data_IF_652465885949
#
_entry.id   IF_652465885949
#
_cell.length_a   1.000
_cell.length_b   1.000
_cell.length_c   1.000
_cell.angle_alpha   90.00
_cell.angle_beta   90.00
_cell.angle_gamma   90.00
#
_symmetry.space_group_name_H-M   'P 1'
#
loop_
_entity.id
_entity.type
_entity.pdbx_description
1 polymer ?
#
# COMPACT_ATOMS: atom_id res chain seq x y z
N UNK A 1 -6.32 -7.02 22.68
CA UNK A 1 -5.45 -6.22 21.95
C UNK A 1 -5.98 -4.68 21.97
N UNK A 2 -5.33 -3.76 22.48
CA UNK A 2 -6.40 -2.19 22.47
C UNK A 2 -6.42 -2.14 21.18
N UNK A 3 -7.68 -2.19 20.02
CA UNK A 3 -7.16 -1.89 18.93
C UNK A 3 -7.29 -0.20 18.66
N UNK A 4 -5.75 0.25 17.86
CA UNK A 4 -5.60 1.28 17.57
C UNK A 4 -6.60 1.50 16.29
N UNK A 5 -7.18 2.71 16.47
CA UNK A 5 -7.58 3.78 15.35
C UNK A 5 -7.05 3.75 14.50
N UNK A 6 -7.06 4.44 12.90
CA UNK A 6 -6.58 4.67 12.07
C UNK A 6 -6.52 6.01 12.37
N UNK A 7 -7.61 6.80 12.95
CA UNK A 7 -7.38 8.22 13.74
C UNK A 7 -6.43 8.60 14.84
N UNK A 8 -6.33 7.81 15.76
CA UNK A 8 -5.40 7.64 16.93
C UNK A 8 -3.85 7.18 16.37
N UNK A 9 -3.84 6.69 15.37
CA UNK A 9 -2.34 6.43 14.70
C UNK A 9 -1.87 7.49 14.08
N UNK A 10 -2.90 8.32 13.53
CA UNK A 10 -2.77 9.76 12.53
C UNK A 10 -2.44 11.25 13.22
N UNK A 11 -2.87 10.77 15.15
CA UNK A 11 -3.18 11.95 15.63
C UNK A 11 -1.93 11.58 16.56
N UNK A 12 -0.38 10.41 16.51
CA UNK A 12 -0.06 10.54 16.93
C UNK A 12 1.59 11.56 16.54
N UNK A 13 2.19 12.07 17.92
CA UNK A 13 3.45 12.91 17.24
C UNK A 13 4.47 12.83 16.40
N UNK A 14 5.05 10.68 16.38
CA UNK A 14 5.66 11.20 15.41
C UNK A 14 5.11 10.56 14.02
N UNK A 15 3.60 10.74 13.86
CA UNK A 15 3.39 10.43 12.33
C UNK A 15 3.80 11.77 11.31
N UNK A 16 4.03 11.29 10.55
CA UNK A 16 4.19 9.82 9.26
C UNK A 16 5.34 9.01 9.47
N UNK A 17 5.92 8.94 10.71
CA UNK A 17 6.80 7.49 11.25
C UNK A 17 7.86 7.64 10.07
N UNK A 18 8.54 9.15 10.05
CA UNK A 18 9.36 8.77 8.53
C UNK A 18 10.91 8.34 9.08
N UNK A 19 11.09 8.23 10.08
CA UNK A 19 12.30 7.60 11.27
C UNK A 19 11.86 6.18 11.26
N UNK A 20 11.28 5.14 10.60
CA UNK A 20 10.82 3.76 10.93
C UNK A 20 12.02 2.82 10.66
N UNK A 21 13.09 3.41 10.00
CA UNK A 21 14.23 2.20 9.18
C UNK A 21 14.74 2.62 10.32
N UNK A 22 15.01 2.94 11.49
CA UNK A 22 16.20 3.12 12.86
C UNK A 22 15.14 3.59 14.05
N UNK A 23 14.04 3.56 13.64
CA UNK A 23 13.26 3.46 14.83
C UNK A 23 12.20 2.10 15.02
N UNK A 24 12.33 1.02 15.64
CA UNK A 24 11.67 0.02 15.96
C UNK A 24 9.68 0.53 16.08
N UNK A 25 9.16 1.45 17.12
CA UNK A 25 8.25 1.64 17.35
C UNK A 25 8.04 2.49 15.97
N UNK A 26 8.44 3.59 15.65
CA UNK A 26 8.48 4.15 14.20
C UNK A 26 7.89 3.07 13.08
N UNK A 27 8.62 1.86 12.87
CA UNK A 27 8.54 0.50 12.13
C UNK A 27 6.83 -0.14 12.60
N UNK A 28 7.01 -0.33 13.76
CA UNK A 28 5.27 -0.91 14.63
C UNK A 28 4.17 0.06 14.26
N UNK A 29 4.23 1.53 14.27
CA UNK A 29 3.33 2.52 14.00
C UNK A 29 3.00 2.22 12.70
N UNK A 30 3.88 2.23 11.61
CA UNK A 30 3.84 2.17 10.28
C UNK A 30 3.01 0.88 9.73
N UNK A 31 3.61 0.10 10.39
CA UNK A 31 2.99 -1.69 9.90
C UNK A 31 1.39 -1.43 10.13
N UNK A 32 1.06 -0.99 11.76
CA UNK A 32 -0.22 -0.82 12.28
C UNK A 32 -1.35 -0.54 11.62
N UNK A 33 -0.54 1.22 10.54
CA UNK A 33 -1.12 1.68 9.88
C UNK A 33 -1.94 1.52 8.78
N UNK A 34 -0.89 0.38 7.98
CA UNK A 34 -1.37 0.32 6.93
C UNK A 34 -2.39 -1.03 7.03
N UNK A 35 -1.98 -1.84 7.83
CA UNK A 35 -2.84 -3.24 8.23
C UNK A 35 -4.61 -2.65 8.49
N UNK A 36 -4.30 -1.27 9.63
CA UNK A 36 -5.80 -0.64 9.58
C UNK A 36 -6.45 -0.20 8.92
N UNK A 37 -5.48 0.40 7.39
CA UNK A 37 -6.15 1.09 6.57
C UNK A 37 -6.43 -0.04 5.63
N UNK A 38 -5.89 -1.11 5.39
CA UNK A 38 -6.13 -2.25 4.39
C UNK A 38 -7.62 -2.84 5.54
N UNK A 39 -7.93 -3.47 6.85
CA UNK A 39 -8.54 -4.00 7.35
C UNK A 39 -10.03 -3.23 7.46
N UNK A 40 -9.98 -1.79 7.87
CA UNK A 40 -11.01 -1.00 7.38
C UNK A 40 -11.56 -0.44 5.92
N UNK A 41 -10.76 -1.56 5.12
CA UNK A 41 -11.15 -1.11 3.12
C UNK A 41 -12.08 -2.33 3.08
N UNK A 42 -11.44 -3.68 3.84
CA UNK A 42 -12.18 -4.88 3.36
C UNK A 42 -13.39 -5.07 4.54
N UNK A 43 -13.48 -4.98 5.55
CA UNK A 43 -14.70 -4.96 6.55
C UNK A 43 -15.21 -6.73 6.26
N UNK A 44 -16.39 -6.85 5.67
CA UNK A 44 -17.09 -8.42 5.46
C UNK A 44 -15.89 -9.49 4.86
N UNK A 45 -15.00 -8.96 4.31
CA UNK A 45 -13.72 -10.23 3.50
C UNK A 45 -13.35 -9.96 4.53
N UNK A 46 -12.77 -9.61 5.31
CA UNK A 46 -11.56 -9.39 6.59
C UNK A 46 -10.99 -11.53 6.70
N UNK A 47 -11.92 -12.38 6.52
CA UNK A 47 -11.48 -13.48 6.85
C UNK A 47 -10.75 -14.19 5.54
N UNK A 48 -10.82 -13.75 4.58
CA UNK A 48 -10.64 -14.38 2.96
C UNK A 48 -8.84 -13.87 2.75
N UNK A 49 -8.74 -13.17 4.08
CA UNK A 49 -7.42 -12.36 4.03
C UNK A 49 -6.29 -12.90 5.44
N UNK A 50 -4.97 -13.17 4.97
CA UNK A 50 -4.07 -13.14 5.70
C UNK A 50 -2.69 -12.55 5.50
N UNK A 51 -2.50 -11.94 6.67
CA UNK A 51 -0.57 -10.86 6.35
C UNK A 51 0.15 -12.93 6.53
N UNK A 52 0.70 -13.36 5.36
CA UNK A 52 1.73 -14.31 5.38
C UNK A 52 3.25 -13.93 5.28
N UNK A 53 3.45 -13.18 4.72
CA UNK A 53 4.63 -12.12 4.67
C UNK A 53 4.88 -11.39 5.46
N UNK A 54 6.12 -11.71 6.51
CA UNK A 54 6.32 -10.06 7.29
C UNK A 54 6.48 -9.18 6.89
N UNK A 55 6.39 -7.81 7.56
CA UNK A 55 6.91 -6.90 7.20
C UNK A 55 8.58 -6.40 7.50
N UNK A 56 9.22 -6.39 6.81
CA UNK A 56 10.85 -5.74 6.86
C UNK A 56 10.98 -4.47 7.16
N UNK A 57 12.06 -3.97 7.95
CA UNK A 57 12.28 -2.66 8.24
C UNK A 57 12.66 -1.69 7.17
N UNK A 58 13.08 -2.36 5.78
CA UNK A 58 13.63 -1.26 4.77
C UNK A 58 11.84 -0.61 4.57
N UNK A 59 10.91 -1.28 4.72
CA UNK A 59 9.68 -0.74 4.29
C UNK A 59 9.34 -2.15 3.01
N UNK A 60 10.01 -2.81 2.64
CA UNK A 60 9.49 -4.00 1.55
C UNK A 60 9.32 -5.14 1.86
N UNK A 61 8.46 -5.91 2.12
CA UNK A 61 7.35 -5.07 1.82
C UNK A 61 7.35 -4.43 3.69
N UNK A 62 6.29 -3.29 3.86
CA UNK A 62 5.90 -2.74 5.31
C UNK A 62 4.57 -3.36 5.46
N UNK A 63 3.61 -4.35 4.58
CA UNK A 63 2.52 -4.31 5.18
C UNK A 63 1.96 -5.34 3.23
N UNK A 64 1.63 -7.10 3.85
CA UNK A 64 0.73 -7.75 2.46
C UNK A 64 -0.30 -8.26 3.51
N UNK A 65 -0.90 -8.33 2.60
CA UNK A 65 -2.26 -9.30 2.45
C UNK A 65 -2.60 -10.67 1.42
N UNK A 66 -2.77 -11.28 2.09
CA UNK A 66 -2.87 -12.94 1.15
C UNK A 66 -4.02 -13.36 1.17
N UNK A 67 -4.51 -13.84 0.12
CA UNK A 67 -6.06 -14.71 -0.01
C UNK A 67 -5.85 -15.92 -0.83
N UNK A 68 -4.96 -16.99 -0.18
CA UNK A 68 -5.45 -18.29 -1.10
C UNK A 68 -6.59 -18.75 -1.47
N UNK A 69 -7.74 -18.74 -0.99
CA UNK A 69 -8.75 -18.73 -1.43
C UNK A 69 -9.18 -18.21 -3.07
N UNK A 70 -8.64 -16.81 -3.24
CA UNK A 70 -8.70 -16.14 -4.34
C UNK A 70 -7.48 -15.63 -5.25
N UNK A 71 -6.89 -16.39 -4.57
CA UNK A 71 -5.44 -16.51 -5.69
C UNK A 71 -4.81 -15.29 -5.72
N UNK A 72 -4.82 -14.19 -4.93
CA UNK A 72 -4.73 -12.56 -4.43
C UNK A 72 -3.73 -12.38 -3.40
N UNK A 73 -2.87 -11.24 -3.95
CA UNK A 73 -1.91 -10.56 -3.24
C UNK A 73 -1.76 -9.48 -3.21
N UNK A 74 -1.82 -8.68 -2.12
CA UNK A 74 -1.47 -7.19 -2.33
C UNK A 74 -0.61 -7.00 -1.41
N UNK A 75 0.91 -6.24 -1.77
CA UNK A 75 1.66 -5.59 -1.33
C UNK A 75 2.17 -4.50 -1.32
N UNK A 76 2.20 -3.80 0.15
CA UNK A 76 2.40 -2.69 0.40
C UNK A 76 3.79 -2.20 0.65
N UNK A 77 4.43 -1.22 0.00
CA UNK A 77 5.98 -1.07 0.24
C UNK A 77 6.17 0.64 0.70
N UNK A 78 6.83 0.90 1.42
CA UNK A 78 6.42 1.95 2.02
C UNK A 78 7.84 3.39 1.18
N UNK A 79 7.05 3.98 1.07
CA UNK A 79 7.50 5.11 -0.02
C UNK A 79 7.96 6.13 1.22
N UNK A 80 9.31 7.08 0.98
CA UNK A 80 9.64 7.85 1.59
C UNK A 80 10.11 9.31 0.69
N UNK A 81 9.90 9.93 1.14
CA UNK A 81 10.94 11.34 0.08
C UNK A 81 12.13 11.61 0.92
N UNK A 82 13.36 10.99 0.65
CA UNK A 82 14.48 11.19 1.59
C UNK A 82 14.72 12.45 0.94
N UNK A 83 14.69 12.81 -0.79
CA UNK A 83 15.33 13.74 -1.12
C UNK A 83 15.06 15.11 -1.14
N UNK A 84 13.50 14.98 -0.50
CA UNK A 84 12.89 16.16 -0.24
C UNK A 84 12.50 16.84 -1.37
N UNK A 85 12.03 15.89 -2.14
CA UNK A 85 11.59 16.67 -3.68
C UNK A 85 10.38 17.37 -3.38
N UNK A 86 9.91 18.45 -4.69
CA UNK A 86 8.27 19.17 -4.62
C UNK A 86 7.42 17.72 -4.74
N UNK A 87 6.63 18.27 -3.77
CA UNK A 87 5.28 17.14 -3.62
C UNK A 87 4.31 17.34 -4.61
N UNK A 88 3.69 16.35 -5.11
CA UNK A 88 2.67 16.02 -5.71
C UNK A 88 1.66 15.98 -4.76
N UNK A 89 0.32 17.10 -5.06
CA UNK A 89 -0.40 17.57 -5.93
C UNK A 89 0.26 19.42 -6.40
N UNK A 90 1.14 19.63 -5.70
CA UNK A 90 1.99 20.95 -5.54
C UNK A 90 2.79 21.28 -6.98
N UNK A 91 3.66 20.15 -7.36
CA UNK A 91 4.26 20.36 -8.05
C UNK A 91 4.12 18.79 -8.89
N UNK A 92 4.12 18.76 -10.19
CA UNK A 92 4.19 17.69 -11.36
C UNK A 92 5.12 17.79 -12.51
N UNK A 93 5.29 16.41 -13.27
CA UNK A 93 5.87 16.13 -14.09
C UNK A 93 7.70 15.90 -13.41
N UNK A 94 8.75 15.67 -14.17
CA UNK A 94 9.89 15.28 -13.65
C UNK A 94 10.58 15.99 -12.60
N UNK A 95 10.73 15.54 -11.90
CA UNK A 95 11.80 15.37 -10.37
C UNK A 95 10.43 15.95 -9.62
N UNK A 96 9.22 16.00 -9.76
CA UNK A 96 8.16 15.67 -8.41
C UNK A 96 8.41 14.11 -7.59
N UNK A 97 7.71 14.41 -6.41
CA UNK A 97 7.43 12.83 -5.62
C UNK A 97 5.63 13.30 -5.27
N UNK A 98 6.26 12.03 -6.13
CA UNK A 98 4.39 11.22 -6.51
C UNK A 98 4.62 9.78 -5.19
N UNK A 99 3.74 10.34 -4.26
CA UNK A 99 2.83 9.65 -2.89
C UNK A 99 2.71 8.37 -3.48
N UNK A 100 2.17 7.82 -4.32
CA UNK A 100 1.80 6.55 -4.92
C UNK A 100 2.40 5.57 -6.22
N UNK A 101 2.60 5.14 -6.22
CA UNK A 101 3.00 4.17 -7.25
C UNK A 101 2.50 3.22 -7.43
N UNK A 102 1.74 2.32 -8.78
CA UNK A 102 1.28 0.98 -8.56
C UNK A 102 1.55 0.48 -9.71
N UNK A 103 1.63 -0.60 -9.53
CA UNK A 103 2.16 -1.83 -10.55
C UNK A 103 1.62 -3.32 -10.09
N UNK A 104 1.40 -4.24 -11.08
CA UNK A 104 0.95 -5.70 -10.95
C UNK A 104 1.99 -6.23 -11.08
N UNK A 105 2.35 -7.58 -10.15
CA UNK A 105 3.10 -8.57 -10.42
C UNK A 105 3.26 -9.98 -10.24
N UNK A 106 3.51 -11.26 -10.39
CA UNK A 106 3.38 -12.07 -10.83
C UNK A 106 3.79 -13.04 -9.43
N UNK A 107 2.85 -12.52 -8.34
CA UNK A 107 3.22 -13.05 -6.70
C UNK A 107 3.09 -14.38 -6.88
N UNK A 108 3.49 -15.31 -5.81
CA UNK A 108 3.75 -16.86 -5.46
C UNK A 108 3.83 -16.81 -4.29
N UNK A 109 3.15 -17.98 -3.64
CA UNK A 109 3.15 -18.16 -1.99
C UNK A 109 4.38 -18.43 -1.69
N UNK A 110 4.68 -18.14 -0.36
CA UNK A 110 6.24 -18.77 -0.16
C UNK A 110 6.63 -19.45 -0.34
N UNK A 111 6.10 -20.94 -0.51
CA UNK A 111 6.81 -22.06 -1.32
C UNK A 111 6.72 -22.28 -2.47
N UNK A 112 6.99 -21.38 -3.49
CA UNK A 112 6.59 -20.96 -5.09
C UNK A 112 5.29 -21.81 -5.88
N UNK A 113 4.61 -22.42 -4.78
CA UNK A 113 3.51 -23.35 -5.60
C UNK A 113 2.56 -23.14 -5.91
N UNK A 114 2.18 -21.94 -6.00
CA UNK A 114 0.79 -21.27 -6.00
C UNK A 114 1.22 -20.02 -6.57
N UNK A 115 0.97 -19.66 -7.96
CA UNK A 115 0.44 -18.58 -8.42
C UNK A 115 -0.22 -17.48 -8.12
N UNK A 116 0.10 -16.20 -7.65
CA UNK A 116 -0.76 -15.36 -7.00
C UNK A 116 -0.88 -14.37 -8.21
N UNK A 117 -2.28 -13.47 -8.15
CA UNK A 117 -2.13 -12.35 -9.23
C UNK A 117 -1.76 -11.36 -8.39
N UNK A 118 -0.72 -10.21 -8.20
CA UNK A 118 -0.10 -9.50 -6.84
C UNK A 118 -0.54 -8.30 -7.50
N UNK A 119 -0.89 -7.28 -6.40
CA UNK A 119 -1.25 -6.17 -6.91
C UNK A 119 0.20 -5.15 -5.70
N UNK A 120 0.91 -4.44 -6.49
CA UNK A 120 2.12 -3.40 -5.46
C UNK A 120 1.59 -2.28 -5.58
N UNK A 121 1.79 -1.55 -3.98
CA UNK A 121 1.47 -0.06 -3.91
C UNK A 121 2.84 0.21 -3.12
N UNK A 122 3.14 0.76 -3.92
CA UNK A 122 4.53 1.76 -3.28
C UNK A 122 4.07 3.28 -2.51
N UNK A 123 3.82 3.80 -1.70
CA UNK A 123 2.89 4.31 -0.97
C UNK A 123 3.63 5.04 0.26
N UNK A 124 3.04 6.27 0.33
CA UNK A 124 3.67 7.05 1.72
C UNK A 124 1.91 6.97 1.83
N UNK A 125 2.34 7.73 3.16
CA UNK A 125 0.67 8.37 4.40
C UNK A 125 0.23 9.34 4.27
N UNK A 126 0.29 10.16 2.88
CA UNK A 126 -0.28 10.95 2.98
C UNK A 126 -1.58 11.01 2.61
N UNK A 127 -2.91 11.85 2.63
CA UNK A 127 -4.04 11.86 2.39
C UNK A 127 -4.56 11.59 1.08
N UNK A 128 -3.67 12.20 0.20
CA UNK A 128 -3.73 11.89 -1.41
C UNK A 128 -3.21 10.61 -1.49
N UNK A 129 -2.26 9.88 -1.26
CA UNK A 129 -1.97 8.76 -1.32
C UNK A 129 -3.09 7.64 -0.59
N UNK A 130 -3.66 7.72 0.30
CA UNK A 130 -4.70 7.24 1.18
C UNK A 130 -5.88 6.70 0.59
N UNK A 131 -6.18 8.14 0.13
CA UNK A 131 -7.68 8.04 -1.14
C UNK A 131 -7.32 7.00 -1.95
N UNK A 132 -6.37 7.15 -3.25
CA UNK A 132 -6.20 5.74 -4.47
C UNK A 132 -5.41 4.70 -3.91
N UNK A 133 -4.52 4.77 -2.77
CA UNK A 133 -4.12 3.26 -1.78
C UNK A 133 -5.92 2.68 -1.84
N UNK A 134 -6.83 3.47 -1.32
CA UNK A 134 -7.83 2.97 -1.13
C UNK A 134 -8.79 2.09 -2.70
N UNK A 135 -8.76 2.90 -3.04
CA UNK A 135 -9.44 2.82 -4.83
C UNK A 135 -8.70 1.09 -5.21
N UNK A 136 -7.34 1.05 -4.90
CA UNK A 136 -6.65 0.24 -5.82
C UNK A 136 -7.21 -1.04 -4.91
N UNK A 137 -7.10 -0.97 -3.59
CA UNK A 137 -7.48 -1.90 -2.54
C UNK A 137 -8.57 -3.11 -2.64
N UNK A 138 -9.79 -1.27 -3.10
CA UNK A 138 -11.22 -2.33 -3.34
C UNK A 138 -11.17 -2.62 -4.91
N UNK A 139 -10.64 -2.28 -5.58
CA UNK A 139 -10.54 -2.62 -7.11
C UNK A 139 -10.03 -4.36 -7.10
N UNK A 140 -9.00 -4.91 -6.76
CA UNK A 140 -7.87 -5.58 -6.25
C UNK A 140 -8.88 -6.43 -5.21
N UNK A 141 -9.00 -6.19 -3.93
CA UNK A 141 -9.26 -7.36 -2.61
C UNK A 141 -10.76 -6.91 -2.58
N UNK A 142 -11.85 -6.48 -3.37
CA UNK A 142 -13.45 -6.18 -2.91
C UNK A 142 -14.07 -6.55 -4.01
N UNK A 143 -13.82 -5.89 -5.06
CA UNK A 143 -14.66 -5.63 -6.24
C UNK A 143 -13.70 -7.09 -7.22
N UNK A 144 -12.64 -7.69 -7.34
CA UNK A 144 -11.87 -8.68 -7.34
C UNK A 144 -11.65 -8.56 -9.06
N UNK A 145 -11.54 -7.49 -9.46
CA UNK A 145 -11.18 -7.14 -10.89
C UNK A 145 -10.23 -7.87 -11.09
N UNK A 146 -10.00 -7.80 -13.22
CA UNK A 146 -9.46 -8.57 -13.79
C UNK A 146 -7.96 -7.82 -13.96
N UNK A 147 -6.91 -8.26 -14.16
CA UNK A 147 -5.70 -8.11 -14.85
C UNK A 147 -5.53 -6.58 -15.68
N UNK A 148 -6.77 -7.17 -16.79
CA UNK A 148 -6.65 -5.87 -17.93
C UNK A 148 -7.69 -4.77 -17.04
N UNK A 149 -8.58 -4.99 -16.20
CA UNK A 149 -9.31 -3.80 -15.58
C UNK A 149 -8.48 -2.92 -14.90
N UNK A 150 -7.49 -3.80 -13.74
CA UNK A 150 -6.48 -3.02 -12.66
C UNK A 150 -5.21 -2.44 -13.53
N UNK A 151 -5.06 -2.74 -15.06
CA UNK A 151 -3.84 -1.90 -15.84
C UNK A 151 -4.40 -0.62 -16.21
N UNK A 152 -6.00 -0.58 -16.83
CA UNK A 152 -6.48 0.58 -17.29
C UNK A 152 -6.45 1.33 -16.45
N UNK A 153 -6.98 1.34 -15.03
CA UNK A 153 -6.99 2.07 -14.05
C UNK A 153 -5.56 2.57 -13.18
N UNK A 154 -4.50 1.46 -13.49
CA UNK A 154 -3.16 2.31 -13.19
C UNK A 154 -2.71 2.93 -13.80
N UNK A 155 -3.00 2.59 -15.49
CA UNK A 155 -2.54 3.25 -16.85
C UNK A 155 -3.68 4.98 -16.69
N UNK A 156 -4.73 5.06 -16.04
CA UNK A 156 -5.96 5.93 -15.82
C UNK A 156 -5.19 6.66 -14.61
N UNK A 157 -5.05 6.34 -13.91
CA UNK A 157 -4.36 6.83 -13.04
C UNK A 157 -3.03 8.06 -12.80
N UNK A 158 -1.75 7.09 -13.26
CA UNK A 158 -0.53 8.02 -14.18
C UNK A 158 -0.64 9.33 -14.97
N UNK A 159 -1.74 8.76 -16.09
CA UNK A 159 -1.77 9.94 -16.84
C UNK A 159 -2.62 10.98 -16.19
N UNK A 160 -4.02 10.78 -15.00
CA UNK A 160 -4.28 11.87 -14.29
C UNK A 160 -3.40 12.68 -13.59
N UNK A 161 -2.83 12.19 -12.59
CA UNK A 161 -1.36 12.52 -11.86
C UNK A 161 -0.34 12.94 -12.68
N UNK A 162 -0.31 13.09 -14.27
CA UNK A 162 0.86 13.32 -14.91
C UNK A 162 1.98 12.89 -14.85
N UNK A 163 2.38 11.53 -14.10
CA UNK A 163 3.45 10.47 -13.81
C UNK A 163 3.96 10.50 -15.32
N UNK A 164 5.56 11.22 -15.22
CA UNK A 164 6.16 10.40 -15.97
C UNK A 164 6.54 9.55 -16.35
N UNK A 165 6.70 8.78 -17.42
CA UNK A 165 6.86 7.49 -18.01
C UNK A 165 7.80 6.57 -17.32
#
# INVERSE_FOLDING_TARGET
MSDYTLAQIKAHPNFPFSDFEDDDRSFLMLELYWAQLFYEAIKENRQDWACLTKAEMDGNPIFTATSLLLKRQLTIIQKVNRSQKPVYPGTRGEGAFYGLQVWRNNGSTIDGTTSLNELVLYADVSSETEQEALRFIKLHCIDLEDEQVLERAIIAYEKRVNMPE
#
